data_IF_243818758537
#
_entry.id   IF_243818758537
#
_cell.length_a   1.000
_cell.length_b   1.000
_cell.length_c   1.000
_cell.angle_alpha   90.00
_cell.angle_beta   90.00
_cell.angle_gamma   90.00
#
_symmetry.space_group_name_H-M   'P 1'
#
loop_
_entity.id
_entity.type
_entity.pdbx_description
1 polymer ?
#
# COMPACT_ATOMS: atom_id res chain seq x y z
N UNK A 1 21.39 -1.15 0.88
CA UNK A 1 20.31 -2.43 1.07
C UNK A 1 20.23 -2.83 -0.32
N UNK A 2 19.67 -3.91 -0.11
CA UNK A 2 18.83 -4.86 -1.21
C UNK A 2 17.73 -5.26 -1.16
N UNK A 3 16.87 -5.07 -1.97
CA UNK A 3 15.52 -5.21 -2.29
C UNK A 3 14.84 -6.29 -2.78
N UNK A 4 13.82 -7.34 -2.65
CA UNK A 4 13.85 -8.36 -3.47
C UNK A 4 11.99 -8.57 -3.65
N UNK A 5 11.73 -9.06 -4.63
CA UNK A 5 10.23 -9.17 -4.34
C UNK A 5 9.64 -10.11 -5.66
N UNK A 6 8.76 -10.29 -5.61
CA UNK A 6 7.75 -11.75 -6.49
C UNK A 6 6.63 -10.71 -6.31
N UNK A 7 6.07 -11.72 -7.66
CA UNK A 7 4.25 -11.19 -8.22
C UNK A 7 4.17 -11.80 -9.44
N UNK A 8 2.55 -12.51 -9.08
CA UNK A 8 1.86 -12.94 -10.42
C UNK A 8 0.08 -12.48 -9.81
N UNK A 9 0.18 -12.67 -11.42
CA UNK A 9 -1.61 -12.20 -11.55
C UNK A 9 -2.15 -13.21 -12.38
N UNK A 10 -3.15 -13.52 -11.91
CA UNK A 10 -4.06 -14.48 -12.58
C UNK A 10 -5.41 -13.32 -12.91
N UNK A 11 -5.87 -13.51 -14.29
CA UNK A 11 -7.11 -12.87 -15.01
C UNK A 11 -7.97 -13.79 -15.54
N UNK A 12 -9.16 -13.91 -15.09
CA UNK A 12 -10.19 -14.24 -15.78
C UNK A 12 -11.01 -13.28 -16.33
N UNK A 13 -11.65 -13.28 -17.83
CA UNK A 13 -12.69 -12.73 -18.48
C UNK A 13 -13.38 -14.10 -18.79
N UNK A 14 -15.24 -13.63 -18.81
CA UNK A 14 -16.20 -14.73 -18.67
C UNK A 14 -16.43 -14.45 -20.82
N UNK A 15 -16.57 -15.80 -21.44
CA UNK A 15 -17.18 -15.21 -22.67
C UNK A 15 -17.58 -14.47 -23.60
N UNK A 16 -18.53 -13.85 -22.99
CA UNK A 16 -19.47 -12.50 -22.94
C UNK A 16 -19.40 -11.29 -22.47
N UNK A 17 -17.65 -11.79 -22.00
CA UNK A 17 -16.76 -10.56 -21.65
C UNK A 17 -17.54 -9.72 -20.34
N UNK A 18 -18.93 -10.14 -20.21
CA UNK A 18 -19.75 -9.30 -18.98
C UNK A 18 -18.78 -8.98 -17.69
N UNK A 19 -18.08 -10.54 -17.07
CA UNK A 19 -17.75 -10.34 -15.67
C UNK A 19 -15.63 -10.59 -15.95
N UNK A 20 -15.26 -10.07 -15.34
CA UNK A 20 -13.93 -9.87 -15.19
C UNK A 20 -13.36 -10.33 -13.65
N UNK A 21 -12.67 -11.49 -13.90
CA UNK A 21 -11.94 -10.80 -12.26
C UNK A 21 -10.32 -11.07 -12.49
N UNK A 22 -9.70 -10.43 -11.44
CA UNK A 22 -8.48 -10.63 -11.10
C UNK A 22 -7.78 -11.48 -9.65
N UNK A 23 -7.13 -12.06 -9.40
CA UNK A 23 -6.16 -12.32 -8.55
C UNK A 23 -4.94 -12.29 -8.42
N UNK A 24 -4.27 -11.04 -7.66
CA UNK A 24 -3.13 -10.91 -8.01
C UNK A 24 -2.51 -10.95 -6.15
N UNK A 25 -1.31 -11.32 -6.35
CA UNK A 25 -0.02 -11.85 -5.14
C UNK A 25 1.10 -10.93 -5.13
N UNK A 26 1.38 -10.57 -4.54
CA UNK A 26 2.96 -10.12 -4.56
C UNK A 26 3.36 -10.01 -3.27
N UNK A 27 5.02 -9.97 -2.66
CA UNK A 27 5.70 -10.34 -1.66
C UNK A 27 6.76 -9.66 -1.83
N UNK A 28 7.21 -8.24 -1.24
CA UNK A 28 8.41 -7.79 -1.18
C UNK A 28 9.01 -8.20 0.21
N UNK A 29 10.71 -8.44 0.27
CA UNK A 29 11.73 -8.40 1.36
C UNK A 29 13.17 -7.41 1.00
N UNK A 30 13.74 -6.78 2.16
CA UNK A 30 14.67 -6.41 1.96
C UNK A 30 15.92 -6.99 3.00
N UNK A 31 17.28 -6.59 3.07
CA UNK A 31 18.27 -7.35 4.21
C UNK A 31 18.42 -5.70 5.03
N UNK A 32 17.23 -4.81 5.26
CA UNK A 32 18.08 -4.24 6.04
C UNK A 32 17.82 -4.36 7.23
N UNK A 33 16.67 -5.36 7.91
CA UNK A 33 16.28 -6.00 8.70
C UNK A 33 16.00 -6.91 9.17
N UNK A 34 15.93 -7.94 10.36
CA UNK A 34 15.38 -9.41 10.05
C UNK A 34 13.81 -9.40 10.05
N UNK A 35 12.76 -8.23 10.41
CA UNK A 35 11.68 -8.05 10.35
C UNK A 35 11.11 -8.00 9.10
N UNK A 36 12.08 -7.26 8.00
CA UNK A 36 11.94 -6.95 6.56
C UNK A 36 12.61 -7.94 5.78
N UNK A 37 12.92 -9.05 6.27
CA UNK A 37 13.84 -10.33 5.54
C UNK A 37 12.83 -11.42 5.15
N UNK A 38 11.79 -11.25 5.59
CA UNK A 38 11.00 -12.56 5.20
C UNK A 38 10.04 -11.85 3.88
N UNK A 39 9.72 -12.88 2.89
CA UNK A 39 8.78 -12.62 2.37
C UNK A 39 7.42 -12.77 2.07
N UNK A 40 7.26 -14.25 3.09
CA UNK A 40 5.59 -14.03 3.74
C UNK A 40 4.83 -13.02 4.75
N UNK A 41 6.08 -12.08 5.33
CA UNK A 41 5.25 -11.18 6.56
C UNK A 41 4.90 -9.76 5.56
N UNK A 42 6.01 -9.71 4.28
CA UNK A 42 4.90 -8.65 3.35
C UNK A 42 4.12 -9.28 2.27
N UNK A 43 3.38 -10.21 2.41
CA UNK A 43 2.48 -10.62 1.22
C UNK A 43 1.27 -9.70 1.43
N UNK A 44 0.96 -9.44 0.00
CA UNK A 44 0.27 -8.77 -0.58
C UNK A 44 -0.64 -9.24 -1.42
N UNK A 45 -1.97 -9.58 -1.36
CA UNK A 45 -3.05 -10.67 -1.93
C UNK A 45 -4.10 -9.41 -2.70
N UNK A 46 -4.36 -9.16 -3.41
CA UNK A 46 -5.21 -8.61 -4.42
C UNK A 46 -6.49 -9.16 -4.98
N UNK A 47 -7.54 -8.48 -4.98
CA UNK A 47 -8.53 -9.10 -5.83
C UNK A 47 -8.81 -7.89 -6.57
N UNK A 48 -9.58 -8.46 -7.36
CA UNK A 48 -10.39 -6.96 -8.55
C UNK A 48 -11.76 -7.88 -9.35
N UNK A 49 -12.44 -7.32 -9.49
CA UNK A 49 -13.52 -7.63 -9.85
C UNK A 49 -14.65 -6.53 -10.66
N UNK A 50 -15.10 -7.07 -11.84
CA UNK A 50 -15.87 -6.29 -12.60
C UNK A 50 -16.57 -6.26 -13.24
N UNK A 51 -18.22 -6.46 -13.66
CA UNK A 51 -19.46 -6.61 -14.07
C UNK A 51 -20.10 -5.64 -14.90
N UNK A 52 -20.16 -6.34 -16.07
CA UNK A 52 -21.29 -5.34 -16.67
C UNK A 52 -22.56 -5.60 -16.67
N UNK A 53 -23.24 -4.37 -15.94
CA UNK A 53 -24.63 -4.60 -15.46
C UNK A 53 -25.80 -4.84 -16.81
N UNK A 54 -25.35 -3.44 -17.73
CA UNK A 54 -26.34 -3.16 -18.57
C UNK A 54 -25.06 -2.86 -19.80
N UNK A 55 -25.16 -2.40 -20.67
CA UNK A 55 -24.95 -1.87 -22.16
C UNK A 55 -24.09 -0.86 -21.72
N UNK A 56 -24.45 0.06 -21.04
CA UNK A 56 -23.80 1.06 -20.20
C UNK A 56 -22.98 1.45 -19.32
N UNK A 57 -23.17 0.43 -18.30
CA UNK A 57 -23.40 0.07 -16.77
C UNK A 57 -22.26 -1.04 -16.23
N UNK A 58 -21.42 -0.40 -15.84
CA UNK A 58 -20.38 -1.14 -15.20
C UNK A 58 -20.16 -1.17 -13.65
N UNK A 59 -20.10 -2.45 -12.88
CA UNK A 59 -19.53 -2.18 -11.53
C UNK A 59 -19.01 -2.60 -11.81
N UNK A 60 -17.45 -2.04 -10.44
CA UNK A 60 -16.65 -2.85 -10.16
C UNK A 60 -15.79 -2.50 -8.84
N UNK A 61 -15.40 -3.35 -8.17
CA UNK A 61 -14.74 -3.74 -6.97
C UNK A 61 -13.15 -3.98 -7.08
N UNK A 62 -12.31 -3.49 -5.51
CA UNK A 62 -11.35 -4.33 -5.10
C UNK A 62 -10.74 -4.28 -4.01
N UNK A 63 -10.05 -5.43 -3.63
CA UNK A 63 -9.78 -5.20 -2.66
C UNK A 63 -8.43 -6.23 -1.88
N UNK A 64 -7.54 -5.35 -1.53
CA UNK A 64 -6.12 -5.93 -1.17
C UNK A 64 -5.21 -5.74 0.03
N UNK A 65 -4.40 -5.87 0.30
CA UNK A 65 -3.40 -5.53 1.21
C UNK A 65 -2.36 -5.04 0.52
N UNK A 66 -1.62 -4.18 0.40
CA UNK A 66 -0.82 -3.50 0.55
C UNK A 66 0.53 -2.99 1.33
N UNK A 67 1.59 -3.04 1.17
CA UNK A 67 3.10 -3.30 1.68
C UNK A 67 4.40 -2.09 1.34
N UNK A 68 4.48 -0.94 2.18
CA UNK A 68 5.23 0.28 1.52
C UNK A 68 6.44 0.22 2.73
N UNK A 69 7.84 0.14 1.97
CA UNK A 69 8.54 0.63 2.82
C UNK A 69 8.65 1.83 3.67
N UNK A 70 9.24 2.18 4.46
CA UNK A 70 9.48 3.51 5.23
C UNK A 70 10.58 4.14 4.16
N UNK A 71 10.31 5.58 4.26
CA UNK A 71 11.66 6.57 3.42
C UNK A 71 12.38 6.10 3.82
N UNK A 72 13.72 6.97 2.51
CA UNK A 72 15.01 6.08 2.92
C UNK A 72 15.93 7.17 3.92
N UNK A 73 15.30 8.09 4.40
CA UNK A 73 15.80 9.38 5.41
C UNK A 73 15.43 8.63 6.59
N UNK A 74 14.30 7.77 7.28
CA UNK A 74 13.77 7.46 8.31
C UNK A 74 14.80 6.07 8.41
N UNK A 75 15.08 5.27 7.50
CA UNK A 75 16.05 4.08 7.45
C UNK A 75 17.51 4.60 7.69
N UNK A 76 17.41 5.70 7.07
CA UNK A 76 19.38 6.19 7.51
C UNK A 76 19.46 6.39 8.42
N UNK A 77 18.72 6.99 9.44
CA UNK A 77 19.15 8.16 10.41
C UNK A 77 20.01 7.02 11.51
N UNK A 78 20.89 7.51 12.23
CA UNK A 78 21.72 7.29 12.78
C UNK A 78 22.07 8.15 14.26
N UNK A 79 22.20 7.32 15.32
CA UNK A 79 22.39 7.94 16.55
C UNK A 79 23.27 8.62 16.57
N UNK A 80 24.03 9.44 17.51
CA UNK A 80 25.57 9.72 17.90
C UNK A 80 26.74 8.85 17.67
N UNK A 81 26.32 7.15 17.76
CA UNK A 81 27.03 6.48 17.93
C UNK A 81 27.38 6.09 16.12
N UNK A 82 26.79 6.26 15.38
CA UNK A 82 26.94 6.42 14.15
C UNK A 82 26.02 4.75 13.83
N UNK A 83 25.18 4.49 14.61
CA UNK A 83 24.43 3.22 14.50
C UNK A 83 23.13 3.85 13.41
N UNK A 84 22.66 2.26 12.76
CA UNK A 84 20.91 3.07 12.40
C UNK A 84 20.31 2.49 13.55
N UNK A 85 19.47 3.78 14.19
CA UNK A 85 18.65 3.86 15.35
C UNK A 85 17.57 3.15 15.23
N UNK A 86 17.16 3.19 13.97
CA UNK A 86 15.44 2.80 13.56
C UNK A 86 15.61 1.47 12.67
N UNK A 87 16.71 0.88 12.45
CA UNK A 87 16.71 -0.45 12.43
C UNK A 87 15.98 -1.99 12.84
N UNK A 88 15.91 -1.71 14.20
CA UNK A 88 14.41 -2.66 14.81
C UNK A 88 13.26 -2.23 14.90
N UNK A 89 12.92 -1.09 14.98
CA UNK A 89 11.86 -0.33 15.23
C UNK A 89 10.72 -0.17 13.95
N UNK A 90 11.61 -0.06 12.90
CA UNK A 90 10.82 0.09 11.50
C UNK A 90 10.49 -1.07 10.69
N UNK A 91 9.41 -1.15 10.54
CA UNK A 91 8.87 -2.13 9.69
C UNK A 91 8.35 -1.64 8.33
N UNK A 92 7.66 -2.33 7.07
CA UNK A 92 7.04 -1.68 6.45
C UNK A 92 5.80 -1.16 6.87
N UNK A 93 5.38 -0.51 6.09
CA UNK A 93 3.95 -0.07 6.54
C UNK A 93 2.68 -0.63 5.64
N UNK A 94 1.68 -0.96 6.24
CA UNK A 94 0.70 -1.88 5.97
C UNK A 94 -0.47 -1.16 5.96
N UNK A 95 -1.34 -1.34 4.78
CA UNK A 95 -2.70 -0.34 4.00
C UNK A 95 -3.72 -1.90 3.65
N UNK A 96 -4.58 -1.99 4.58
CA UNK A 96 -5.54 -2.46 3.79
C UNK A 96 -6.65 -2.03 2.97
N UNK A 97 -7.18 -1.56 1.66
CA UNK A 97 -7.88 -1.17 0.67
C UNK A 97 -8.72 -1.90 0.38
N UNK A 98 -9.76 -1.32 0.23
CA UNK A 98 -11.30 -1.52 -0.41
C UNK A 98 -11.88 -0.46 -1.35
N UNK A 99 -12.30 -0.40 -2.52
CA UNK A 99 -12.84 0.01 -2.48
C UNK A 99 -14.34 -0.80 -4.08
N UNK A 100 -15.11 0.12 -4.12
CA UNK A 100 -16.67 -0.08 -4.36
C UNK A 100 -17.26 1.31 -5.45
N UNK A 101 -17.14 0.74 -7.01
CA UNK A 101 -17.48 1.80 -8.35
C UNK A 101 -18.43 1.38 -9.06
N UNK A 102 -19.44 2.54 -9.47
CA UNK A 102 -20.12 2.00 -10.74
C UNK A 102 -20.05 3.14 -11.76
N UNK A 103 -19.86 2.93 -13.16
CA UNK A 103 -19.75 3.95 -13.67
C UNK A 103 -20.42 3.77 -14.83
N UNK A 104 -20.96 4.64 -15.83
CA UNK A 104 -21.74 4.67 -16.97
C UNK A 104 -20.96 5.38 -17.88
N UNK A 105 -21.00 4.46 -19.83
CA UNK A 105 -20.41 5.21 -20.46
C UNK A 105 -21.66 4.84 -21.79
N UNK A 106 -21.49 5.77 -22.42
CA UNK A 106 -21.62 6.29 -23.89
C UNK A 106 -20.93 6.05 -24.91
N UNK A 107 -20.61 5.26 -25.76
CA UNK A 107 -19.94 5.24 -26.86
C UNK A 107 -18.23 5.69 -26.03
N UNK A 108 -17.42 5.62 -27.10
CA UNK A 108 -16.35 5.94 -26.48
C UNK A 108 -15.55 7.74 -26.11
N UNK A 109 -16.60 8.43 -25.86
CA UNK A 109 -16.71 10.14 -25.83
C UNK A 109 -17.49 10.45 -24.64
N UNK A 110 -17.95 9.54 -23.47
CA UNK A 110 -18.75 10.04 -23.11
C UNK A 110 -18.53 9.42 -21.50
N UNK A 111 -17.80 9.66 -19.87
CA UNK A 111 -17.86 8.59 -18.91
C UNK A 111 -17.77 9.05 -17.50
N UNK A 112 -19.15 8.72 -17.09
CA UNK A 112 -19.05 8.86 -15.42
C UNK A 112 -18.78 8.12 -15.11
N UNK A 113 -17.91 8.36 -13.61
CA UNK A 113 -17.65 7.08 -12.60
C UNK A 113 -18.04 7.80 -11.06
N UNK A 114 -18.40 6.83 -10.46
CA UNK A 114 -18.48 7.35 -8.76
C UNK A 114 -17.80 5.99 -8.11
N UNK A 115 -17.17 6.49 -7.08
CA UNK A 115 -16.04 4.95 -6.50
C UNK A 115 -16.27 5.45 -5.20
N UNK A 116 -16.81 4.99 -3.72
CA UNK A 116 -16.69 4.66 -2.74
C UNK A 116 -15.08 3.55 -2.43
N UNK A 117 -13.94 4.40 -1.38
CA UNK A 117 -13.31 3.59 -1.30
C UNK A 117 -13.11 3.58 0.72
N UNK A 118 -12.29 2.81 1.07
CA UNK A 118 -12.00 2.73 2.46
C UNK A 118 -10.86 1.88 2.49
N UNK A 119 -9.61 3.04 3.08
CA UNK A 119 -8.08 2.69 3.55
C UNK A 119 -7.98 2.37 5.08
N UNK A 120 -7.48 1.10 5.81
CA UNK A 120 -6.80 0.94 7.01
C UNK A 120 -5.32 0.86 6.82
N UNK A 121 -4.92 1.75 7.34
CA UNK A 121 -3.29 2.00 7.74
C UNK A 121 -2.66 1.25 8.61
N UNK A 122 -1.86 1.03 9.32
CA UNK A 122 -1.22 0.45 10.41
C UNK A 122 0.32 0.11 9.70
N UNK A 123 1.32 0.02 10.94
CA UNK A 123 2.51 0.29 11.30
C UNK A 123 2.95 1.58 10.68
N UNK A 124 2.58 2.62 10.41
CA UNK A 124 3.20 3.93 10.15
C UNK A 124 4.16 4.35 11.05
N UNK A 125 5.27 4.65 10.29
CA UNK A 125 6.44 5.48 11.36
C UNK A 125 5.79 6.64 11.94
N UNK A 126 5.95 6.69 13.48
CA UNK A 126 5.60 8.11 14.37
C UNK A 126 6.51 8.29 15.11
N UNK A 127 7.13 9.42 15.28
CA UNK A 127 8.21 10.04 15.80
C UNK A 127 8.07 9.74 17.17
N UNK A 128 9.41 9.86 18.00
CA UNK A 128 9.37 9.23 19.25
C UNK A 128 9.60 10.57 20.38
N UNK A 129 10.31 11.62 18.97
CA UNK A 129 10.42 12.94 19.71
C UNK A 129 8.89 14.06 20.32
N UNK A 130 7.90 13.84 19.41
CA UNK A 130 6.69 14.99 19.11
C UNK A 130 5.34 13.63 19.44
N UNK A 131 5.61 12.35 19.03
CA UNK A 131 4.53 11.52 19.44
C UNK A 131 3.34 12.12 17.76
N UNK A 132 4.30 12.06 16.67
CA UNK A 132 3.65 12.49 15.40
C UNK A 132 3.90 11.54 14.24
N UNK A 133 2.46 10.92 13.59
CA UNK A 133 2.90 10.27 12.19
C UNK A 133 3.88 11.14 11.17
N UNK A 134 4.30 10.64 10.40
CA UNK A 134 5.59 10.48 10.02
C UNK A 134 5.02 11.45 8.41
N UNK A 135 3.51 10.58 8.10
CA UNK A 135 2.80 10.97 7.35
C UNK A 135 1.69 12.48 7.80
N UNK A 136 1.67 12.78 8.77
CA UNK A 136 1.29 13.83 9.38
C UNK A 136 2.24 14.91 8.90
N UNK A 137 3.58 15.12 9.26
CA UNK A 137 4.37 15.82 9.13
C UNK A 137 4.79 16.06 7.68
N UNK A 138 3.40 17.57 7.46
CA UNK A 138 4.24 17.98 6.20
C UNK A 138 5.25 19.17 6.04
N UNK A 139 5.90 19.09 4.81
CA UNK A 139 6.87 20.25 4.28
C UNK A 139 8.35 20.28 4.12
N UNK A 140 8.86 19.07 4.80
CA UNK A 140 10.36 19.85 4.97
C UNK A 140 11.34 18.18 4.27
N UNK A 141 11.01 18.70 2.50
CA UNK A 141 11.35 17.63 1.73
C UNK A 141 12.60 16.69 2.25
N UNK A 142 13.35 17.43 2.67
CA UNK A 142 15.19 16.68 3.14
C UNK A 142 14.72 16.61 4.31
N UNK A 143 14.10 16.23 5.48
CA UNK A 143 14.09 16.06 6.88
C UNK A 143 13.86 15.23 7.16
N UNK A 144 12.57 14.94 6.56
CA UNK A 144 11.38 13.72 7.08
C UNK A 144 11.61 12.55 7.12
N UNK A 145 11.37 12.42 8.78
CA UNK A 145 12.30 11.06 8.87
C UNK A 145 13.43 10.71 8.99
N UNK A 146 14.10 11.78 9.32
CA UNK A 146 15.42 11.95 10.10
C UNK A 146 15.70 12.10 11.33
N UNK A 147 14.89 11.22 12.39
CA UNK A 147 14.50 11.18 13.51
C UNK A 147 14.38 9.77 14.19
N UNK A 148 14.32 9.55 15.38
CA UNK A 148 14.12 7.95 16.16
C UNK A 148 12.70 7.85 15.93
N UNK A 149 12.41 6.42 15.57
CA UNK A 149 10.79 6.10 14.46
C UNK A 149 10.31 5.01 15.59
N UNK A 150 9.68 4.77 15.32
CA UNK A 150 8.67 3.24 15.66
C UNK A 150 7.13 3.37 14.81
N UNK A 151 7.11 1.79 14.53
CA UNK A 151 6.11 1.31 13.34
C UNK A 151 4.65 1.54 14.20
N UNK A 152 4.14 2.32 14.76
CA UNK A 152 3.11 1.95 15.74
C UNK A 152 2.05 2.66 15.78
N UNK A 153 2.03 3.80 14.65
CA UNK A 153 0.61 4.24 14.61
C UNK A 153 -0.07 3.88 13.04
N UNK A 154 -1.17 4.39 13.73
CA UNK A 154 -2.38 4.00 12.38
C UNK A 154 -3.39 5.06 12.04
N UNK A 155 -4.47 5.14 10.82
CA UNK A 155 -4.71 5.72 10.23
C UNK A 155 -5.94 5.17 9.57
N UNK A 156 -6.89 5.92 9.37
CA UNK A 156 -8.21 5.50 8.41
C UNK A 156 -8.50 6.68 7.23
N UNK A 157 -8.95 6.52 5.97
CA UNK A 157 -9.35 7.10 5.11
C UNK A 157 -10.37 6.45 4.69
#
# INVERSE_FOLDING_TARGET
MMRWGLFGTISYSSMDERFTASLGLRADANNYSSAMKSLSDQLSPRISLSYQLAEHWCVSGNAGLYYQLPPYTALGFKDNNGMYANKYNLRYMKVSQESLGISWRKGDTFEVSVEGFYKDYDKIPLSVVDGIPLTCKGNDYGVIGNELLTSTAQGRS
#
